data_IF_035309534108
#
_entry.id   IF_035309534108
#
_cell.length_a   1.000
_cell.length_b   1.000
_cell.length_c   1.000
_cell.angle_alpha   90.00
_cell.angle_beta   90.00
_cell.angle_gamma   90.00
#
_symmetry.space_group_name_H-M   'P 1'
#
loop_
_entity.id
_entity.type
_entity.pdbx_description
1 polymer ?
#
# COMPACT_ATOMS: atom_id res chain seq x y z
N UNK A 1 -7.94 3.91 -18.12
CA UNK A 1 -8.83 3.32 -17.36
C UNK A 1 -8.76 3.04 -16.06
N UNK A 2 -9.58 3.26 -14.98
CA UNK A 2 -9.11 2.88 -13.27
C UNK A 2 -9.71 1.63 -13.72
N UNK A 3 -8.46 0.66 -12.93
CA UNK A 3 -8.05 -0.58 -12.97
C UNK A 3 -8.77 -1.30 -12.05
N UNK A 4 -9.84 -2.11 -12.14
CA UNK A 4 -10.65 -2.64 -10.86
C UNK A 4 -10.01 -4.17 -10.33
N UNK A 5 -9.00 -4.16 -10.02
CA UNK A 5 -7.71 -5.38 -9.41
C UNK A 5 -9.10 -6.33 -8.72
N UNK A 6 -10.13 -6.81 -8.36
CA UNK A 6 -11.23 -7.66 -7.52
C UNK A 6 -12.00 -8.00 -9.11
N UNK A 7 -12.07 -7.64 -10.27
CA UNK A 7 -13.08 -7.85 -11.46
C UNK A 7 -12.76 -9.41 -11.88
N UNK A 8 -13.79 -10.09 -11.78
CA UNK A 8 -13.53 -11.72 -11.89
C UNK A 8 -13.09 -12.34 -10.88
N UNK A 9 -13.20 -11.97 -9.99
CA UNK A 9 -12.67 -12.55 -8.23
C UNK A 9 -13.84 -13.20 -7.77
N UNK A 10 -13.39 -14.38 -7.08
CA UNK A 10 -14.57 -14.46 -5.80
C UNK A 10 -14.41 -13.48 -4.48
N UNK A 11 -13.56 -12.79 -4.89
CA UNK A 11 -12.91 -11.50 -3.59
C UNK A 11 -13.36 -10.41 -4.09
N UNK A 12 -14.26 -9.97 -3.14
CA UNK A 12 -15.24 -8.51 -2.81
C UNK A 12 -14.22 -7.13 -1.91
N UNK A 13 -14.05 -6.28 -2.00
CA UNK A 13 -13.41 -5.57 -1.48
C UNK A 13 -13.37 -5.25 0.04
N UNK A 14 -14.13 -6.08 0.87
CA UNK A 14 -14.53 -6.53 2.17
C UNK A 14 -13.44 -7.60 2.53
N UNK A 15 -13.85 -8.47 1.63
CA UNK A 15 -12.47 -9.64 1.68
C UNK A 15 -10.84 -9.00 1.73
N UNK A 16 -10.82 -8.43 0.86
CA UNK A 16 -9.40 -7.80 0.57
C UNK A 16 -9.15 -6.43 1.65
N UNK A 17 -10.21 -5.91 2.00
CA UNK A 17 -9.70 -4.62 3.44
C UNK A 17 -9.49 -5.76 4.56
N UNK A 18 -10.01 -6.46 4.58
CA UNK A 18 -9.69 -7.74 5.58
C UNK A 18 -7.92 -8.71 5.82
N UNK A 19 -7.80 -8.82 4.33
CA UNK A 19 -6.62 -9.09 4.38
C UNK A 19 -5.86 -8.51 4.27
N UNK A 20 -5.76 -7.11 4.10
CA UNK A 20 -4.92 -5.76 4.01
C UNK A 20 -4.83 -5.44 5.44
N UNK A 21 -5.94 -5.29 6.20
CA UNK A 21 -6.27 -5.05 7.76
C UNK A 21 -5.01 -6.24 8.42
N UNK A 22 -5.06 -7.60 8.19
CA UNK A 22 -4.40 -8.50 8.76
C UNK A 22 -2.93 -8.00 8.43
N UNK A 23 -2.54 -8.24 7.42
CA UNK A 23 -1.19 -7.73 6.73
C UNK A 23 -0.40 -6.30 7.64
N UNK A 24 -1.23 -5.69 8.13
CA UNK A 24 -0.79 -4.30 9.01
C UNK A 24 -0.34 -5.19 10.17
N UNK A 25 -1.30 -5.65 10.60
CA UNK A 25 -0.86 -6.77 11.93
C UNK A 25 0.14 -7.44 12.09
N UNK A 26 0.27 -8.92 11.00
CA UNK A 26 1.36 -9.25 11.15
C UNK A 26 3.07 -8.90 10.55
N UNK A 27 2.82 -8.00 9.79
CA UNK A 27 4.13 -6.98 9.20
C UNK A 27 4.28 -6.36 10.84
N UNK A 28 3.69 -5.62 11.29
CA UNK A 28 3.59 -5.02 12.58
C UNK A 28 4.72 -5.92 13.72
N UNK A 29 4.01 -7.06 13.48
CA UNK A 29 3.78 -8.00 15.22
C UNK A 29 5.72 -8.55 14.65
N UNK A 30 6.07 -8.96 13.47
CA UNK A 30 7.45 -9.61 13.02
C UNK A 30 8.71 -8.20 12.71
N UNK A 31 7.95 -7.13 12.79
CA UNK A 31 8.75 -5.73 12.67
C UNK A 31 9.46 -5.70 11.49
N UNK A 32 8.91 -6.10 10.17
CA UNK A 32 8.76 -5.48 9.45
C UNK A 32 8.50 -4.06 8.96
N UNK A 33 9.32 -3.78 7.36
CA UNK A 33 9.22 -2.52 7.22
C UNK A 33 8.01 -1.77 6.32
N UNK A 34 7.79 -0.56 6.88
CA UNK A 34 6.56 -0.17 5.81
C UNK A 34 6.47 -0.27 4.48
N UNK A 35 8.34 -0.15 3.82
CA UNK A 35 8.46 -1.05 2.61
C UNK A 35 7.91 -2.41 2.33
N UNK A 36 7.85 -3.09 2.80
CA UNK A 36 7.74 -4.38 3.06
C UNK A 36 5.80 -4.86 2.65
N UNK A 37 5.47 -3.62 3.89
CA UNK A 37 3.81 -3.62 3.76
C UNK A 37 3.10 -2.95 2.44
N UNK A 38 3.72 -1.66 2.20
CA UNK A 38 3.31 -1.26 0.83
C UNK A 38 3.44 -2.56 -0.74
N UNK A 39 4.43 -2.90 -0.73
CA UNK A 39 5.35 -3.87 -1.25
C UNK A 39 4.03 -4.93 -1.04
N UNK A 40 3.74 -5.56 -0.49
CA UNK A 40 2.94 -6.75 -0.04
C UNK A 40 1.83 -6.67 -0.53
N UNK A 41 0.64 -5.31 -0.77
CA UNK A 41 -0.56 -4.52 -0.67
C UNK A 41 -0.08 -4.87 -2.52
N UNK A 42 0.69 -4.09 -2.89
CA UNK A 42 1.30 -3.90 -4.37
C UNK A 42 1.40 -5.62 -4.86
N UNK A 43 1.86 -6.49 -4.73
CA UNK A 43 2.19 -7.20 -5.18
C UNK A 43 1.03 -8.56 -5.04
N UNK A 44 0.00 -8.49 -4.13
CA UNK A 44 -1.53 -8.62 -4.09
C UNK A 44 -2.20 -8.40 -5.28
N UNK A 45 -2.51 -7.03 -5.08
CA UNK A 45 -3.45 -6.34 -5.95
C UNK A 45 -2.73 -6.51 -7.76
N UNK A 46 -1.76 -6.76 -7.51
CA UNK A 46 -0.96 -6.71 -9.23
C UNK A 46 -1.36 -8.54 -9.85
N UNK A 47 -1.40 -9.30 -8.60
CA UNK A 47 -1.57 -10.79 -9.10
C UNK A 47 -2.86 -10.84 -8.99
N UNK A 48 -3.93 -9.91 -8.45
CA UNK A 48 -5.11 -10.29 -9.47
C UNK A 48 -5.36 -9.60 -10.64
N UNK A 49 -4.72 -8.53 -10.92
CA UNK A 49 -5.04 -7.97 -12.10
C UNK A 49 -4.04 -8.98 -13.27
N UNK A 50 -3.50 -9.46 -13.05
CA UNK A 50 -2.38 -10.78 -13.91
C UNK A 50 -3.29 -11.85 -14.42
N UNK A 51 -3.96 -12.28 -13.32
CA UNK A 51 -4.97 -13.45 -13.66
C UNK A 51 -6.69 -12.96 -13.86
N UNK A 52 -6.94 -11.82 -13.63
CA UNK A 52 -8.24 -11.00 -14.35
C UNK A 52 -7.88 -11.63 -16.06
N UNK A 53 -6.60 -10.52 -16.18
CA UNK A 53 -6.30 -10.50 -17.40
C UNK A 53 -5.80 -11.88 -18.26
N UNK A 54 -5.66 -13.08 -17.83
CA UNK A 54 -5.63 -14.53 -18.35
C UNK A 54 -6.98 -14.85 -18.10
N UNK A 55 -8.33 -14.39 -17.61
CA UNK A 55 -8.87 -15.04 -17.22
C UNK A 55 -9.75 -16.26 -16.27
N UNK A 56 -8.18 -15.63 -15.63
CA UNK A 56 -8.53 -16.90 -13.88
C UNK A 56 -9.58 -16.36 -13.06
N UNK A 57 -9.44 -16.82 -12.61
CA UNK A 57 -10.92 -16.44 -10.95
C UNK A 57 -9.75 -17.23 -9.92
N UNK A 58 -9.63 -16.05 -8.93
CA UNK A 58 -9.26 -15.90 -7.69
C UNK A 58 -10.30 -16.65 -6.49
N UNK A 59 -10.20 -17.72 -6.22
CA UNK A 59 -11.39 -18.14 -5.49
C UNK A 59 -11.16 -17.61 -3.86
N UNK A 60 -12.13 -17.53 -3.51
CA UNK A 60 -12.44 -17.02 -1.59
C UNK A 60 -11.11 -17.45 -0.60
N UNK A 61 -10.87 -18.98 -1.08
CA UNK A 61 -10.25 -19.94 -0.01
C UNK A 61 -8.71 -19.19 0.09
N UNK A 62 -8.77 -19.18 -1.55
CA UNK A 62 -7.01 -18.54 -1.92
C UNK A 62 -6.38 -17.65 -1.26
N UNK A 63 -7.16 -16.25 -0.91
CA UNK A 63 -6.72 -15.28 -0.98
C UNK A 63 -6.40 -15.22 0.54
N UNK A 64 -6.54 -16.11 1.38
CA UNK A 64 -5.18 -15.74 3.00
C UNK A 64 -3.62 -16.65 2.24
N UNK A 65 -3.44 -18.10 1.13
CA UNK A 65 -2.40 -17.64 1.17
C UNK A 65 -1.89 -16.81 0.22
N UNK A 66 -2.34 -16.08 -0.30
CA UNK A 66 -1.93 -15.30 -1.12
C UNK A 66 -1.40 -14.04 -0.66
N UNK A 67 -2.17 -13.61 0.32
CA UNK A 67 -1.41 -12.69 1.30
C UNK A 67 -0.39 -12.99 1.73
N UNK A 68 -0.58 -14.30 2.50
CA UNK A 68 0.70 -14.79 3.55
C UNK A 68 1.90 -14.89 2.56
N UNK A 69 1.78 -15.11 1.09
CA UNK A 69 2.85 -15.11 0.22
C UNK A 69 3.22 -13.87 0.06
N UNK A 70 2.15 -13.11 -0.61
CA UNK A 70 2.82 -11.59 -1.20
C UNK A 70 3.87 -11.13 0.11
N UNK A 71 3.03 -11.32 1.58
CA UNK A 71 3.97 -10.64 2.86
C UNK A 71 5.39 -11.27 2.76
N UNK A 72 5.65 -12.94 2.19
CA UNK A 72 6.91 -13.68 2.68
C UNK A 72 7.87 -12.99 1.56
N UNK A 73 6.71 -12.58 -0.19
CA UNK A 73 7.69 -12.10 -0.96
C UNK A 73 8.56 -10.62 -0.62
N UNK A 74 7.53 -9.71 -0.02
CA UNK A 74 8.11 -8.49 -0.11
C UNK A 74 8.69 -8.59 0.83
N UNK A 75 9.32 -9.33 2.25
CA UNK A 75 9.78 -8.88 3.31
C UNK A 75 10.77 -9.94 2.27
N UNK A 76 11.30 -10.43 1.62
CA UNK A 76 12.57 -11.11 0.89
C UNK A 76 13.14 -10.02 0.37
N UNK A 77 12.46 -9.09 -0.13
CA UNK A 77 12.79 -7.65 -1.24
C UNK A 77 13.11 -7.05 -0.21
N UNK A 78 12.35 -6.82 0.65
CA UNK A 78 12.45 -5.29 1.34
C UNK A 78 13.31 -5.45 2.65
N UNK A 79 13.31 -6.29 3.57
CA UNK A 79 13.61 -6.60 4.80
C UNK A 79 15.16 -6.88 4.64
N UNK A 80 15.99 -6.40 5.66
CA UNK A 80 17.42 -6.75 5.42
C UNK A 80 17.28 -7.98 6.33
N UNK A 81 16.17 -7.90 6.98
CA UNK A 81 16.09 -9.16 7.90
C UNK A 81 14.96 -10.10 8.02
N UNK A 82 14.83 -10.88 6.44
CA UNK A 82 13.64 -11.11 5.98
C UNK A 82 12.69 -11.94 7.08
N UNK A 83 11.59 -12.43 6.89
CA UNK A 83 11.04 -13.65 7.36
C UNK A 83 11.03 -15.25 6.70
N UNK A 84 11.68 -15.96 7.55
CA UNK A 84 11.92 -17.15 7.46
C UNK A 84 10.80 -17.52 6.91
N UNK A 85 10.88 -19.27 6.31
CA UNK A 85 9.84 -20.14 5.73
C UNK A 85 9.36 -20.92 6.89
N UNK A 86 10.09 -20.83 8.07
CA UNK A 86 9.86 -21.43 9.28
C UNK A 86 9.24 -20.64 9.97
N UNK A 87 8.62 -19.35 9.97
CA UNK A 87 8.23 -18.15 10.76
C UNK A 87 6.88 -18.23 10.27
N UNK A 88 6.85 -18.24 8.44
CA UNK A 88 5.85 -18.38 7.73
C UNK A 88 4.70 -19.44 7.93
N UNK A 89 5.67 -20.75 8.15
CA UNK A 89 4.62 -21.76 7.71
C UNK A 89 4.21 -22.29 9.57
N UNK A 90 4.84 -22.19 10.51
CA UNK A 90 4.43 -22.64 12.04
C UNK A 90 3.67 -21.03 12.33
N UNK A 91 4.05 -19.86 12.27
CA UNK A 91 3.69 -18.43 12.99
C UNK A 91 2.64 -18.14 12.13
N UNK A 92 2.76 -17.59 10.63
CA UNK A 92 1.38 -16.51 9.82
C UNK A 92 0.42 -17.63 9.45
N UNK A 93 1.06 -18.82 9.06
CA UNK A 93 0.56 -19.84 8.39
C UNK A 93 -0.26 -21.03 9.34
N UNK A 94 -0.18 -20.86 10.37
CA UNK A 94 -0.17 -21.78 11.50
C UNK A 94 -0.13 -22.95 11.02
N UNK A 95 0.32 -23.35 10.53
CA UNK A 95 0.67 -25.17 9.72
C UNK A 95 -0.65 -25.16 9.19
N UNK A 96 -1.62 -24.67 8.75
CA UNK A 96 -2.45 -24.65 8.12
C UNK A 96 -2.56 -24.74 6.43
N UNK A 97 -1.33 -23.73 5.54
CA UNK A 97 -0.85 -23.66 4.27
C UNK A 97 0.85 -24.62 4.54
N UNK A 98 0.75 -25.92 3.82
CA UNK A 98 2.09 -26.50 3.61
C UNK A 98 3.37 -26.00 2.92
N UNK A 99 4.56 -26.03 3.34
CA UNK A 99 5.83 -25.57 2.98
C UNK A 99 5.40 -25.26 1.30
N UNK A 100 5.27 -26.38 1.08
CA UNK A 100 5.20 -26.75 -0.47
C UNK A 100 3.83 -26.11 -1.11
N UNK A 101 2.82 -25.84 -0.54
CA UNK A 101 1.93 -24.66 -0.94
C UNK A 101 2.43 -23.10 -1.18
N UNK A 102 3.00 -22.99 0.32
CA UNK A 102 3.51 -21.60 -0.33
C UNK A 102 4.93 -21.46 -1.40
N UNK A 103 5.86 -22.32 -1.63
CA UNK A 103 6.88 -22.30 -2.29
C UNK A 103 5.64 -22.13 -3.82
N UNK A 104 4.58 -22.83 -4.18
CA UNK A 104 4.15 -23.35 -5.38
C UNK A 104 3.34 -21.81 -5.23
N UNK A 105 2.31 -21.30 -4.93
CA UNK A 105 2.29 -19.83 -4.99
C UNK A 105 3.02 -19.03 -4.94
N UNK A 106 4.24 -18.56 -4.41
CA UNK A 106 5.39 -17.89 -4.67
C UNK A 106 5.45 -18.29 -5.92
N UNK A 107 6.01 -19.21 -6.73
CA UNK A 107 5.86 -19.30 -8.02
C UNK A 107 5.26 -19.07 -8.92
N UNK A 108 4.01 -19.37 -8.65
CA UNK A 108 2.81 -18.85 -9.29
C UNK A 108 2.72 -17.31 -9.72
N UNK A 109 2.89 -16.51 -8.20
CA UNK A 109 2.38 -15.04 -8.37
C UNK A 109 4.01 -14.28 -9.24
N UNK A 110 5.09 -15.30 -9.05
CA UNK A 110 6.34 -15.25 -9.70
C UNK A 110 6.48 -14.89 -11.37
N UNK A 111 5.45 -16.26 -11.74
CA UNK A 111 5.18 -16.12 -12.90
C UNK A 111 3.90 -14.94 -13.53
N UNK A 112 2.85 -15.19 -12.72
CA UNK A 112 1.85 -14.02 -12.73
C UNK A 112 2.56 -12.88 -13.31
N UNK A 113 3.23 -12.12 -12.39
CA UNK A 113 4.23 -11.02 -12.35
C UNK A 113 5.32 -10.96 -13.36
N UNK A 114 5.44 -11.98 -14.43
CA UNK A 114 6.75 -11.45 -15.38
C UNK A 114 8.08 -11.60 -14.45
N UNK A 115 7.84 -12.14 -13.21
CA UNK A 115 9.48 -11.95 -12.39
C UNK A 115 9.89 -10.29 -11.97
N UNK A 116 8.73 -9.54 -11.65
CA UNK A 116 8.85 -8.00 -11.47
C UNK A 116 8.19 -7.29 -10.49
N UNK A 117 9.09 -7.82 -9.27
CA UNK A 117 8.37 -7.66 -7.99
C UNK A 117 8.85 -5.87 -7.90
N UNK A 118 9.73 -5.35 -8.17
CA UNK A 118 10.05 -3.83 -8.20
C UNK A 118 9.45 -2.81 -9.50
N UNK A 119 9.86 -2.03 -9.48
CA UNK A 119 9.35 -0.66 -10.83
C UNK A 119 8.00 -0.42 -10.70
N UNK A 120 7.17 -0.48 -9.68
CA UNK A 120 6.12 0.26 -9.52
C UNK A 120 6.08 0.55 -8.58
N UNK A 121 6.01 2.18 -8.28
CA UNK A 121 6.54 3.12 -7.38
C UNK A 121 5.00 2.62 -6.43
N UNK A 122 4.99 2.60 -5.11
CA UNK A 122 4.18 2.46 -4.04
C UNK A 122 3.58 3.86 -3.56
N UNK A 123 2.47 3.85 -3.16
CA UNK A 123 2.61 5.11 -2.74
C UNK A 123 3.19 5.93 -0.94
N UNK A 124 4.61 4.79 -0.44
CA UNK A 124 4.96 5.24 0.01
C UNK A 124 6.37 5.56 -0.31
N UNK A 125 6.98 5.61 -1.72
CA UNK A 125 7.74 6.24 -2.32
C UNK A 125 7.85 7.19 -2.48
N UNK A 126 6.64 7.73 -3.26
CA UNK A 126 5.91 8.71 -3.78
C UNK A 126 6.16 9.99 -2.73
N UNK A 127 5.25 9.54 -0.98
CA UNK A 127 5.29 10.20 0.10
C UNK A 127 6.77 10.37 0.65
N UNK A 128 7.48 9.56 0.71
CA UNK A 128 9.13 9.68 1.06
C UNK A 128 9.63 11.10 0.40
N UNK A 129 9.67 10.73 -0.87
CA UNK A 129 10.26 11.62 -2.01
C UNK A 129 9.50 13.12 -2.03
N UNK A 130 8.06 13.03 -2.00
CA UNK A 130 7.63 14.52 -1.60
C UNK A 130 7.85 15.26 -0.20
N UNK A 131 7.70 14.64 0.65
CA UNK A 131 8.27 14.98 1.78
C UNK A 131 9.44 15.47 2.34
N UNK A 132 10.48 14.95 1.38
CA UNK A 132 11.77 15.57 1.23
C UNK A 132 12.19 16.69 0.46
N UNK A 133 11.22 16.73 -0.22
CA UNK A 133 11.37 17.69 -1.32
C UNK A 133 10.50 18.99 -1.17
N UNK A 134 9.47 18.26 -0.55
CA UNK A 134 8.52 19.90 0.50
C UNK A 134 8.88 20.15 1.75
N UNK A 135 9.31 19.28 2.61
CA UNK A 135 9.10 20.04 4.00
C UNK A 135 10.39 19.73 4.68
N UNK A 136 11.35 20.01 3.59
CA UNK A 136 13.43 19.71 3.94
C UNK A 136 13.69 20.24 5.14
N UNK A 137 13.55 21.59 5.12
CA UNK A 137 13.58 21.80 6.50
C UNK A 137 12.34 22.33 7.25
N UNK A 138 11.50 21.45 7.40
CA UNK A 138 9.99 21.79 8.12
C UNK A 138 10.45 21.20 9.36
N UNK A 139 9.87 22.22 10.50
CA UNK A 139 10.10 21.82 12.46
C UNK A 139 9.39 20.49 12.26
N UNK A 140 8.09 19.87 11.68
CA UNK A 140 6.99 19.24 11.84
C UNK A 140 7.30 18.14 10.96
N UNK A 141 8.40 18.03 10.53
CA UNK A 141 8.60 17.27 8.89
C UNK A 141 8.10 15.64 9.55
N UNK A 142 9.05 14.98 10.38
CA UNK A 142 8.57 13.81 11.10
C UNK A 142 7.39 13.37 11.54
N UNK A 143 6.93 14.25 12.02
CA UNK A 143 5.05 14.50 12.53
C UNK A 143 4.31 13.95 10.80
N UNK A 144 4.76 14.70 10.15
CA UNK A 144 3.97 15.14 8.96
C UNK A 144 4.13 13.69 8.03
N UNK A 145 5.33 13.33 8.30
CA UNK A 145 5.78 12.29 7.71
C UNK A 145 4.58 11.23 8.19
N UNK A 146 4.84 10.64 8.97
CA UNK A 146 4.14 9.41 9.86
C UNK A 146 2.98 9.80 10.02
N UNK A 147 2.24 10.87 9.92
CA UNK A 147 0.93 10.80 9.54
C UNK A 147 0.20 11.02 7.68
N UNK A 148 1.42 10.75 7.64
CA UNK A 148 0.94 10.55 6.10
C UNK A 148 1.08 9.33 5.54
N UNK A 149 1.72 8.38 6.42
CA UNK A 149 2.48 7.13 5.80
C UNK A 149 1.25 6.40 6.92
N UNK A 150 0.61 6.87 7.56
CA UNK A 150 -0.54 6.09 8.23
C UNK A 150 -2.06 6.29 7.17
N UNK A 151 -2.37 7.54 6.83
CA UNK A 151 -3.19 8.23 5.66
C UNK A 151 -3.08 6.93 4.80
N UNK A 152 -1.91 7.09 4.12
CA UNK A 152 -1.81 6.12 3.23
C UNK A 152 -2.04 4.49 3.20
N UNK A 153 -1.59 4.21 4.42
CA UNK A 153 -1.88 3.05 4.65
C UNK A 153 -3.53 2.54 5.12
N UNK A 154 -4.17 3.73 5.26
CA UNK A 154 -5.67 3.90 5.78
C UNK A 154 -6.29 3.66 3.99
N UNK A 155 -5.21 4.16 3.18
CA UNK A 155 -6.12 4.63 2.07
C UNK A 155 -6.30 3.35 1.31
N UNK A 156 -5.04 2.24 1.17
CA UNK A 156 -5.07 0.95 0.67
C UNK A 156 -5.78 -0.19 1.45
N UNK A 157 -6.50 -0.17 2.35
CA UNK A 157 -7.62 -0.84 2.85
C UNK A 157 -9.00 -0.72 2.29
N UNK A 158 -8.61 0.73 1.72
CA UNK A 158 -10.31 0.72 0.78
C UNK A 158 -10.62 0.89 -0.59
N UNK A 159 -11.50 0.16 -0.76
CA UNK A 159 -11.44 -0.25 -2.24
C UNK A 159 -11.18 0.70 -3.30
N UNK A 160 -11.88 1.77 -2.83
CA UNK A 160 -12.29 3.21 -3.68
C UNK A 160 -11.10 4.28 -3.81
N UNK A 161 -9.44 3.67 -3.42
CA UNK A 161 -8.40 3.88 -3.89
C UNK A 161 -7.62 2.58 -4.41
N UNK A 162 -8.39 1.80 -4.54
CA UNK A 162 -7.37 0.68 -5.52
C UNK A 162 -7.16 1.43 -6.59
N UNK A 163 -7.81 1.86 -7.44
CA UNK A 163 -7.79 2.47 -8.55
C UNK A 163 -7.13 3.57 -8.62
N UNK A 164 -6.96 4.18 -7.78
CA UNK A 164 -5.66 5.62 -8.21
C UNK A 164 -4.60 5.80 -7.90
N UNK A 165 -3.60 6.00 -8.74
CA UNK A 165 -2.13 6.64 -9.00
C UNK A 165 -2.04 6.31 -7.35
N UNK A 166 -0.87 5.66 -7.33
CA UNK A 166 0.31 5.41 -6.05
C UNK A 166 0.36 7.01 -5.70
N UNK A 167 0.69 7.80 -6.80
CA UNK A 167 1.30 9.12 -6.80
C UNK A 167 -0.18 10.01 -6.18
N UNK A 168 -1.08 9.97 -6.18
CA UNK A 168 -1.88 10.74 -5.88
C UNK A 168 -2.76 10.49 -4.64
N UNK A 169 -2.49 8.95 -4.35
CA UNK A 169 -2.39 8.35 -2.72
C UNK A 169 -1.28 9.43 -1.92
N UNK A 170 0.15 9.33 -2.47
CA UNK A 170 0.65 9.73 -1.43
C UNK A 170 0.85 11.23 -1.16
N UNK A 171 0.72 11.94 -2.61
CA UNK A 171 0.18 13.73 -2.43
C UNK A 171 -0.60 13.90 -1.66
N UNK A 172 -2.58 13.31 -1.62
CA UNK A 172 -3.22 13.44 -1.11
C UNK A 172 -2.52 13.18 0.76
N UNK A 173 -2.45 11.89 1.03
CA UNK A 173 -1.84 11.88 2.13
C UNK A 173 -1.00 12.85 3.00
N UNK A 174 -0.23 13.67 2.33
CA UNK A 174 0.73 14.69 2.56
C UNK A 174 -0.42 15.31 2.85
N UNK A 175 -1.10 16.13 1.48
CA UNK A 175 -2.39 17.15 1.73
C UNK A 175 -3.12 17.27 3.13
N UNK A 176 -3.54 16.50 3.26
CA UNK A 176 -4.15 15.99 4.82
C UNK A 176 -3.19 15.86 5.64
N UNK A 177 -2.42 15.33 6.00
CA UNK A 177 -1.43 15.34 6.85
C UNK A 177 -1.08 17.30 7.62
N UNK A 178 -0.52 17.23 6.25
CA UNK A 178 0.04 19.10 6.62
C UNK A 178 -1.62 19.59 7.41
N UNK A 179 -3.10 19.59 6.70
CA UNK A 179 -4.01 20.12 7.34
C UNK A 179 -4.58 19.81 8.34
N UNK A 180 -3.96 18.17 9.03
CA UNK A 180 -4.03 18.12 10.77
C UNK A 180 -3.31 18.71 11.03
N UNK A 181 -1.99 19.01 10.97
CA UNK A 181 -0.72 19.63 11.51
C UNK A 181 -0.92 21.07 11.60
N UNK A 182 -1.75 21.35 10.40
CA UNK A 182 -2.02 23.05 10.56
C UNK A 182 -3.23 23.27 11.46
N UNK A 183 -4.11 22.54 11.82
CA UNK A 183 -4.65 22.66 12.34
C UNK A 183 -4.64 22.35 14.36
N UNK A 184 -4.07 21.34 14.22
CA UNK A 184 -3.52 20.91 15.54
C UNK A 184 -2.76 22.31 15.92
N UNK A 185 -1.63 22.88 15.83
CA UNK A 185 -0.51 23.84 15.77
C UNK A 185 -1.05 25.15 16.22
N UNK A 186 -2.23 24.99 15.10
CA UNK A 186 -3.55 26.67 15.02
C UNK A 186 -2.16 27.60 14.40
N UNK A 187 -1.72 27.29 13.52
CA UNK A 187 -0.71 27.96 12.97
C UNK A 187 -0.58 27.35 11.32
N UNK A 188 -0.99 28.34 10.06
CA UNK A 188 -0.90 27.88 8.77
C UNK A 188 0.52 27.56 8.71
N UNK A 189 0.10 26.63 7.77
CA UNK A 189 1.31 25.69 7.13
C UNK A 189 1.61 25.32 5.78
N UNK A 190 -0.24 25.34 5.10
CA UNK A 190 -0.66 25.17 4.10
C UNK A 190 0.08 26.09 2.91
N UNK A 191 0.85 26.91 2.80
CA UNK A 191 1.27 27.70 1.63
C UNK A 191 0.69 28.35 0.26
N UNK A 192 0.41 28.49 -0.57
CA UNK A 192 0.04 28.40 -2.16
C UNK A 192 1.72 27.89 -2.65
N UNK A 193 2.32 27.99 -2.29
CA UNK A 193 3.62 27.48 -2.68
C UNK A 193 3.54 25.98 -2.53
N UNK A 194 3.69 25.53 -0.99
CA UNK A 194 3.35 23.96 -0.95
C UNK A 194 2.33 23.58 -1.59
N UNK A 195 1.68 24.37 -1.94
CA UNK A 195 0.19 23.31 -2.41
C UNK A 195 0.63 23.00 -3.86
N UNK A 196 1.08 23.87 -4.60
CA UNK A 196 1.95 24.19 -6.03
C UNK A 196 2.85 22.87 -6.08
N UNK A 197 3.80 22.81 -5.39
CA UNK A 197 4.89 21.71 -4.95
C UNK A 197 4.18 20.44 -4.79
N UNK A 198 3.23 19.84 -4.04
CA UNK A 198 2.72 19.10 -4.16
C UNK A 198 1.56 18.52 -5.56
N UNK A 199 0.64 19.48 -6.01
CA UNK A 199 0.71 19.50 -7.66
C UNK A 199 1.64 19.02 -8.68
N UNK A 200 2.20 19.54 -8.62
CA UNK A 200 3.48 19.64 -9.91
C UNK A 200 4.48 18.17 -9.43
N UNK A 201 4.97 18.26 -8.05
CA UNK A 201 5.54 16.27 -7.79
C UNK A 201 4.16 15.12 -8.21
N UNK A 202 2.95 15.36 -7.88
CA UNK A 202 2.25 14.49 -8.34
C UNK A 202 1.57 14.36 -9.47
N UNK A 203 1.93 15.06 -10.46
CA UNK A 203 1.59 15.18 -12.12
C UNK A 203 -0.11 15.13 -11.82
N UNK A 204 -0.80 15.81 -10.74
CA UNK A 204 -2.18 15.61 -10.61
C UNK A 204 -3.31 16.54 -10.73
N UNK A 205 -4.12 16.77 -11.31
CA UNK A 205 -5.06 18.01 -11.03
C UNK A 205 -5.20 18.55 -9.92
N UNK A 206 -4.96 19.67 -9.16
CA UNK A 206 -5.75 20.01 -8.21
C UNK A 206 -7.31 19.31 -8.01
N UNK A 207 -8.06 19.56 -8.50
CA UNK A 207 -9.31 19.34 -7.97
C UNK A 207 -9.53 17.75 -7.77
N UNK A 208 -8.30 16.80 -9.00
CA UNK A 208 -8.21 15.38 -8.35
C UNK A 208 -7.78 15.08 -6.75
N UNK A 209 -6.68 15.76 -6.40
CA UNK A 209 -6.02 16.16 -5.32
C UNK A 209 -6.94 16.42 -3.82
N UNK A 210 -7.41 17.33 -4.18
CA UNK A 210 -8.38 17.67 -3.47
C UNK A 210 -9.88 16.22 -3.08
N UNK A 211 -10.21 16.60 -3.93
CA UNK A 211 -11.48 14.98 -3.97
C UNK A 211 -10.79 13.75 -3.58
N UNK A 212 -9.63 13.61 -3.47
CA UNK A 212 -8.99 12.11 -3.04
C UNK A 212 -8.97 12.33 -2.12
N UNK A 213 -8.34 13.62 -1.56
CA UNK A 213 -8.42 14.16 0.09
C UNK A 213 -9.12 14.16 0.96
N UNK A 214 -10.52 14.56 0.75
CA UNK A 214 -11.42 14.55 1.10
C UNK A 214 -12.04 13.09 1.55
N UNK A 215 -12.23 12.46 0.67
CA UNK A 215 -12.26 10.94 0.93
C UNK A 215 -11.27 10.35 1.98
N UNK A 216 -9.70 10.67 1.61
CA UNK A 216 -9.53 10.32 2.67
C UNK A 216 -9.54 10.44 4.31
N UNK A 217 -9.36 12.26 4.24
CA UNK A 217 -10.02 12.51 5.27
C UNK A 217 -11.34 11.84 6.01
N UNK A 218 -12.38 11.14 5.07
CA UNK A 218 -13.77 11.27 5.49
C UNK A 218 -13.39 9.46 6.64
N UNK A 219 -12.16 8.97 5.93
CA UNK A 219 -12.01 7.50 6.66
C UNK A 219 -11.05 7.60 7.65
N UNK A 220 -10.21 9.02 7.80
CA UNK A 220 -9.37 9.18 8.83
C UNK A 220 -10.47 9.29 10.26
#
# INVERSE_FOLDING_TARGET
MAVNHLRGHKVNGVYRAKMVDWMVEVLTAFKCSDQTFFLAVNLMDRYFDALSSQNITLELHELHTTGVVCMFMASKYEDVYPLLMKTVFNKIGHQKISVDAIRNKEMDILRALGFQLGGYPTPLEFLTSYVEKILKDHEDKEFIKLMAVYLAKMALHHEGFCTKKSSLIGASSIYVALKICEQMRQKPIMTKSILQNIIDQSAAEEKKLIECSKKLLYLA
#
